data_IF_238180864549
#
_entry.id   IF_238180864549
#
_cell.length_a   1.000
_cell.length_b   1.000
_cell.length_c   1.000
_cell.angle_alpha   90.00
_cell.angle_beta   90.00
_cell.angle_gamma   90.00
#
_symmetry.space_group_name_H-M   'P 1'
#
loop_
_entity.id
_entity.type
_entity.pdbx_description
1 polymer ?
#
# COMPACT_ATOMS: atom_id res chain seq x y z
N UNK A 1 -10.58 4.00 6.26
CA UNK A 1 -9.60 3.67 5.42
C UNK A 1 -9.31 2.81 4.03
N UNK A 2 -8.97 3.05 3.31
CA UNK A 2 -9.17 2.44 1.91
C UNK A 2 -7.72 1.99 1.48
N UNK A 3 -6.63 1.25 1.33
CA UNK A 3 -5.66 0.74 0.73
C UNK A 3 -5.68 0.62 -0.15
N UNK A 4 -4.54 0.86 -1.33
CA UNK A 4 -4.37 -0.13 -2.49
C UNK A 4 -2.92 -0.23 -2.42
N UNK A 5 -2.78 -1.64 -3.28
CA UNK A 5 -1.39 -2.08 -2.90
C UNK A 5 -0.57 -2.50 -4.37
N UNK A 6 -0.15 -1.48 -5.19
CA UNK A 6 0.27 -1.93 -6.59
C UNK A 6 1.47 -2.48 -6.63
N UNK A 7 1.09 -3.93 -7.62
CA UNK A 7 2.51 -4.39 -7.57
C UNK A 7 2.71 -4.33 -9.46
N UNK A 8 3.79 -5.63 -9.57
CA UNK A 8 4.37 -5.84 -10.78
C UNK A 8 5.34 -5.75 -11.46
N UNK A 9 5.55 -6.22 -12.66
CA UNK A 9 7.16 -6.29 -13.21
C UNK A 9 7.55 -4.71 -13.73
N UNK A 10 9.06 -4.74 -13.76
CA UNK A 10 9.48 -3.15 -14.43
C UNK A 10 8.67 -3.07 -15.81
N UNK A 11 8.50 -2.17 -16.04
CA UNK A 11 7.18 -1.38 -17.48
C UNK A 11 6.02 -2.22 -17.40
N UNK A 12 5.17 -2.56 -16.14
CA UNK A 12 3.45 -3.06 -16.46
C UNK A 12 2.63 -1.92 -15.99
N UNK A 13 3.39 0.12 -15.84
CA UNK A 13 2.59 0.72 -15.53
C UNK A 13 2.08 0.94 -14.47
N UNK A 14 3.22 0.27 -13.50
CA UNK A 14 2.92 0.64 -12.19
C UNK A 14 2.77 2.20 -11.43
N UNK A 15 3.65 2.97 -12.16
CA UNK A 15 4.10 4.41 -12.24
C UNK A 15 2.56 4.81 -12.60
N UNK A 16 2.30 4.77 -14.00
CA UNK A 16 0.92 5.21 -14.21
C UNK A 16 -0.07 5.21 -13.34
N UNK A 17 -0.35 3.48 -12.80
CA UNK A 17 -1.70 3.54 -11.56
C UNK A 17 -1.19 4.58 -10.38
N UNK A 18 -0.59 4.63 -10.06
CA UNK A 18 -0.10 5.17 -8.93
C UNK A 18 -0.60 7.03 -9.20
N UNK A 19 0.29 7.59 -10.60
CA UNK A 19 -0.24 8.91 -10.98
C UNK A 19 -1.92 9.01 -10.91
N UNK A 20 -2.49 8.08 -11.47
CA UNK A 20 -3.97 7.90 -11.99
C UNK A 20 -4.62 7.78 -10.08
N UNK A 21 -4.32 6.72 -9.11
CA UNK A 21 -4.80 7.13 -7.85
C UNK A 21 -4.44 8.55 -7.29
N UNK A 22 -3.15 9.18 -7.84
CA UNK A 22 -3.06 10.23 -7.17
C UNK A 22 -3.82 11.41 -7.16
N UNK A 23 -4.20 11.20 -8.66
CA UNK A 23 -5.24 12.47 -9.14
C UNK A 23 -7.04 12.17 -8.82
N UNK A 24 -6.58 10.99 -8.44
CA UNK A 24 -8.33 10.47 -7.29
C UNK A 24 -8.36 10.70 -5.95
N UNK A 25 -6.68 11.42 -5.47
CA UNK A 25 -6.94 12.03 -4.47
C UNK A 25 -6.46 10.65 -3.35
N UNK A 26 -5.52 9.63 -3.68
CA UNK A 26 -4.86 8.84 -2.97
C UNK A 26 -3.45 9.50 -2.20
N UNK A 27 -2.90 9.41 -1.54
CA UNK A 27 -1.91 9.16 -0.89
C UNK A 27 -0.79 8.48 -1.30
N UNK A 28 0.12 8.51 -2.08
CA UNK A 28 0.69 7.76 -3.07
C UNK A 28 2.23 7.26 -2.53
N UNK A 29 2.84 6.40 -1.92
CA UNK A 29 4.14 6.05 -1.95
C UNK A 29 4.61 4.77 -2.58
N UNK A 30 5.26 5.62 -3.55
CA UNK A 30 6.13 4.60 -4.60
C UNK A 30 7.08 3.58 -3.53
N UNK A 31 7.60 2.74 -3.63
CA UNK A 31 8.35 1.42 -3.27
C UNK A 31 8.22 1.00 -1.82
N UNK A 32 7.40 0.98 -1.04
CA UNK A 32 7.33 0.95 -0.17
C UNK A 32 8.14 -0.13 0.57
N UNK A 33 9.07 -0.59 1.21
CA UNK A 33 9.34 -1.94 2.65
C UNK A 33 7.86 -2.24 2.64
N UNK A 34 7.80 -3.66 1.98
CA UNK A 34 7.13 -4.17 2.49
C UNK A 34 6.50 -4.40 4.00
N UNK A 35 7.35 -4.59 4.80
CA UNK A 35 7.45 -4.93 6.08
C UNK A 35 6.95 -3.78 7.30
N UNK A 36 6.92 -2.09 6.69
CA UNK A 36 6.44 -1.28 7.04
C UNK A 36 5.05 -1.00 6.79
N UNK A 37 4.37 -2.17 5.85
CA UNK A 37 3.05 -2.19 5.74
C UNK A 37 2.06 -1.92 6.92
N UNK A 38 2.31 -2.69 8.03
CA UNK A 38 1.81 -2.49 8.74
C UNK A 38 1.36 -1.40 9.68
N UNK A 39 2.47 -0.52 10.30
CA UNK A 39 3.08 0.46 10.76
C UNK A 39 2.31 1.84 10.23
N UNK A 40 2.70 1.53 8.71
CA UNK A 40 1.75 2.50 7.86
C UNK A 40 0.10 2.91 8.02
N UNK A 41 -0.38 1.52 7.98
CA UNK A 41 -1.53 1.42 8.27
C UNK A 41 -2.13 1.95 9.74
N UNK A 42 -1.37 1.64 10.38
CA UNK A 42 -1.58 2.51 11.70
C UNK A 42 -1.61 3.44 11.71
N UNK A 43 -0.48 4.39 11.24
CA UNK A 43 -0.46 5.84 11.40
C UNK A 43 -1.61 6.52 10.86
N UNK A 44 -2.02 5.80 9.44
CA UNK A 44 -2.57 6.46 8.55
C UNK A 44 -4.20 6.30 9.20
N UNK A 45 -4.43 5.31 10.35
CA UNK A 45 -5.67 5.48 11.19
C UNK A 45 -5.67 6.30 11.82
N UNK A 46 -4.68 6.81 12.60
CA UNK A 46 -4.73 7.46 13.74
C UNK A 46 -4.47 9.52 13.49
N UNK A 47 -3.34 9.18 11.99
CA UNK A 47 -3.86 10.90 12.20
C UNK A 47 -3.99 11.59 11.32
N UNK A 48 -4.96 11.07 10.59
CA UNK A 48 -5.78 11.71 9.30
C UNK A 48 -7.19 12.22 10.02
N UNK A 49 -7.48 13.82 10.00
CA UNK A 49 -8.52 14.15 10.15
C UNK A 49 -9.79 13.98 9.11
N UNK A 50 -9.29 13.08 8.24
CA UNK A 50 -10.68 13.21 7.17
C UNK A 50 -11.12 11.38 7.75
N UNK A 51 -12.50 11.26 7.62
CA UNK A 51 -13.13 10.50 7.91
C UNK A 51 -13.00 9.22 7.36
N UNK A 52 -11.99 9.02 6.22
CA UNK A 52 -11.94 8.13 5.82
C UNK A 52 -10.62 8.25 4.62
N UNK A 53 -9.10 7.91 5.26
CA UNK A 53 -7.88 8.16 4.50
C UNK A 53 -7.95 7.50 2.91
N UNK A 54 -7.52 7.70 1.85
CA UNK A 54 -7.02 6.88 0.71
C UNK A 54 -5.64 7.02 0.60
N UNK A 55 -4.81 5.63 0.97
CA UNK A 55 -3.76 5.76 0.70
C UNK A 55 -3.19 4.87 -0.64
N UNK A 56 -2.58 4.92 -1.50
CA UNK A 56 -1.87 3.88 -2.29
C UNK A 56 -0.36 3.86 -2.38
N UNK A 57 0.48 2.27 -2.09
CA UNK A 57 1.91 1.82 -2.15
C UNK A 57 1.79 1.12 -2.88
N UNK A 58 3.30 1.16 -4.03
CA UNK A 58 3.73 0.14 -4.35
C UNK A 58 4.70 -0.73 -3.84
N UNK A 59 4.29 -2.14 -3.99
CA UNK A 59 5.36 -2.96 -3.76
C UNK A 59 5.80 -3.91 -4.75
N UNK A 60 7.25 -4.07 -5.25
CA UNK A 60 7.69 -4.50 -5.98
C UNK A 60 8.76 -5.10 -5.61
N UNK A 61 9.47 -5.81 -7.17
CA UNK A 61 10.99 -6.38 -6.90
C UNK A 61 12.08 -5.82 -6.02
N UNK A 62 11.78 -4.25 -6.57
CA UNK A 62 12.65 -3.42 -5.39
C UNK A 62 13.14 -3.67 -4.02
N UNK A 63 12.21 -4.87 -3.55
CA UNK A 63 11.94 -4.87 -1.97
C UNK A 63 12.92 -6.19 -1.87
N UNK A 64 13.19 -6.07 -0.54
CA UNK A 64 14.11 -7.70 -0.15
C UNK A 64 12.98 -8.74 -0.27
N UNK A 65 13.44 -9.78 -0.52
CA UNK A 65 13.06 -11.00 -0.94
C UNK A 65 12.55 -11.82 0.18
N UNK A 66 13.20 -11.32 1.26
CA UNK A 66 12.90 -11.49 3.01
C UNK A 66 11.63 -11.23 3.02
N UNK A 67 11.21 -9.39 3.11
CA UNK A 67 9.61 -8.90 2.84
C UNK A 67 8.72 -9.46 2.09
N UNK A 68 9.37 -9.56 0.83
CA UNK A 68 7.94 -10.20 -0.39
C UNK A 68 7.73 -11.68 0.36
N UNK A 69 8.09 -12.34 1.01
CA UNK A 69 7.89 -13.52 1.17
C UNK A 69 7.47 -13.59 2.33
N UNK A 70 7.09 -12.22 3.32
CA UNK A 70 6.18 -12.17 4.37
C UNK A 70 5.04 -10.86 4.03
N UNK A 71 4.66 -10.52 2.48
CA UNK A 71 3.86 -9.82 2.41
C UNK A 71 2.57 -10.66 2.26
N UNK A 72 2.29 -11.70 1.90
CA UNK A 72 0.70 -12.34 2.25
C UNK A 72 0.73 -12.02 3.85
N UNK A 73 1.42 -12.41 4.95
CA UNK A 73 1.39 -12.11 6.29
C UNK A 73 1.23 -11.19 6.96
N UNK A 74 1.48 -10.25 6.54
CA UNK A 74 1.65 -9.07 6.61
C UNK A 74 0.71 -8.03 6.03
N UNK A 75 -0.01 -8.87 5.13
CA UNK A 75 -1.40 -8.10 4.04
C UNK A 75 -2.46 -8.23 5.36
N UNK A 76 -2.77 -9.81 5.75
CA UNK A 76 -3.36 -9.92 6.57
C UNK A 76 -3.53 -9.26 8.17
N UNK A 77 -2.11 -9.33 7.88
CA UNK A 77 -2.20 -8.42 10.09
C UNK A 77 -2.55 -7.10 9.63
N UNK A 78 -2.59 -6.13 8.11
CA UNK A 78 -3.70 -4.91 8.02
C UNK A 78 -5.15 -5.23 7.60
N UNK A 79 -5.46 -6.07 6.52
CA UNK A 79 -6.70 -6.66 6.85
C UNK A 79 -7.70 -7.18 8.15
N UNK A 80 -6.81 -7.82 9.47
CA UNK A 80 -7.75 -7.76 10.44
C UNK A 80 -8.00 -6.65 11.11
N UNK A 81 -7.35 -5.50 11.11
CA UNK A 81 -7.58 -3.97 11.62
C UNK A 81 -8.67 -3.33 10.89
N UNK A 82 -9.51 -4.02 10.06
CA UNK A 82 -10.95 -3.81 9.26
C UNK A 82 -10.73 -2.64 8.31
N UNK A 83 -9.52 -2.41 7.73
CA UNK A 83 -8.93 -1.78 6.78
C UNK A 83 -9.45 -2.22 5.40
N UNK A 84 -9.92 -1.78 4.57
CA UNK A 84 -10.18 -1.93 3.05
C UNK A 84 -8.59 -2.04 2.21
N UNK A 85 -8.85 -3.71 1.65
CA UNK A 85 -7.44 -3.38 0.91
C UNK A 85 -7.12 -4.25 -0.47
N UNK A 86 -6.71 -3.45 -1.05
CA UNK A 86 -7.15 -3.91 -2.56
C UNK A 86 -5.58 -4.13 -3.02
N UNK A 87 -5.27 -5.12 -4.04
CA UNK A 87 -4.46 -5.70 -4.43
C UNK A 87 -4.42 -5.69 -5.99
N UNK A 88 -3.57 -4.81 -6.86
CA UNK A 88 -3.74 -4.60 -8.13
C UNK A 88 -2.58 -4.82 -8.69
#
# INVERSE_FOLDING_TARGET
MRLVIVSGRSGSGKSTALAVLEDNGFYCIDNLPAGLLPELAERALIHTELAQPLVAVSIDARNLPSHLSRFPQLLEEVRNRHIQCDVL
#
